data_IF_364859931183
#
_entry.id   IF_364859931183
#
_cell.length_a   1.000
_cell.length_b   1.000
_cell.length_c   1.000
_cell.angle_alpha   90.00
_cell.angle_beta   90.00
_cell.angle_gamma   90.00
#
_symmetry.space_group_name_H-M   'P 1'
#
loop_
_entity.id
_entity.type
_entity.pdbx_description
1 polymer ?
#
# COMPACT_ATOMS: atom_id res chain seq x y z
N UNK A 1 -98.35 15.85 -12.79
CA UNK A 1 -99.26 16.25 -12.63
C UNK A 1 -100.45 16.95 -14.13
N UNK A 2 -100.82 15.59 -14.39
CA UNK A 2 -101.42 16.42 -15.88
C UNK A 2 -102.93 17.34 -15.27
N UNK A 3 -103.15 18.33 -16.52
CA UNK A 3 -104.16 19.20 -15.93
C UNK A 3 -104.97 19.71 -17.55
N UNK A 4 -106.67 19.58 -17.12
CA UNK A 4 -107.45 19.50 -18.18
C UNK A 4 -108.12 21.17 -17.95
N UNK A 5 -108.25 22.17 -19.36
CA UNK A 5 -108.95 23.34 -18.59
C UNK A 5 -110.15 23.24 -20.11
N UNK A 6 -111.32 23.54 -19.89
CA UNK A 6 -112.12 23.13 -21.29
C UNK A 6 -112.77 24.68 -21.52
N UNK A 7 -112.42 24.91 -22.71
CA UNK A 7 -113.37 26.17 -22.96
C UNK A 7 -114.72 25.93 -24.00
N UNK A 8 -115.66 26.39 -23.67
CA UNK A 8 -116.97 26.54 -24.39
C UNK A 8 -117.37 27.69 -25.14
N UNK A 9 -118.03 27.22 -26.66
CA UNK A 9 -118.66 28.90 -27.10
C UNK A 9 -119.60 28.19 -28.23
N UNK A 10 -121.05 29.35 -28.21
CA UNK A 10 -122.24 28.98 -28.68
C UNK A 10 -121.91 29.03 -30.01
N UNK A 11 -121.95 28.65 -31.09
CA UNK A 11 -122.20 28.66 -32.50
C UNK A 11 -123.29 28.77 -33.21
N UNK A 12 -123.85 28.76 -33.85
CA UNK A 12 -124.83 29.16 -35.18
C UNK A 12 -124.72 28.65 -36.05
N UNK A 13 -125.26 26.84 -36.45
CA UNK A 13 -125.77 25.75 -37.57
C UNK A 13 -126.29 25.94 -38.26
N UNK A 14 -126.55 26.10 -39.38
CA UNK A 14 -127.64 26.57 -40.52
C UNK A 14 -127.80 24.85 -40.48
N UNK A 15 -129.66 24.40 -40.98
CA UNK A 15 -129.91 23.31 -41.63
C UNK A 15 -131.10 23.68 -42.42
N UNK A 16 -131.40 23.16 -43.50
CA UNK A 16 -132.52 22.81 -44.74
C UNK A 16 -133.03 21.87 -45.18
N UNK A 17 -134.10 21.47 -45.25
CA UNK A 17 -134.91 20.02 -45.60
C UNK A 17 -136.08 20.56 -46.59
N UNK A 18 -136.63 19.36 -46.94
CA UNK A 18 -138.19 19.56 -48.29
C UNK A 18 -138.65 18.19 -47.29
N UNK A 19 -139.92 19.03 -47.08
CA UNK A 19 -141.18 17.98 -46.41
C UNK A 19 -142.10 18.09 -47.39
N UNK A 20 -143.11 17.02 -47.54
CA UNK A 20 -144.21 16.61 -48.35
C UNK A 20 -145.33 16.86 -47.19
N UNK A 21 -146.40 18.04 -48.17
CA UNK A 21 -147.40 18.23 -47.54
C UNK A 21 -148.80 17.72 -49.07
N UNK A 22 -149.99 17.68 -48.42
CA UNK A 22 -151.10 17.10 -49.54
C UNK A 22 -152.09 17.92 -49.95
N UNK A 23 -151.98 18.76 -50.49
CA UNK A 23 -153.27 19.73 -51.07
C UNK A 23 -154.39 19.19 -51.74
N UNK A 24 -155.50 19.43 -51.66
CA UNK A 24 -156.74 19.01 -52.62
C UNK A 24 -157.42 20.20 -53.14
N UNK A 25 -157.06 20.15 -54.52
CA UNK A 25 -158.11 21.06 -55.27
C UNK A 25 -158.86 20.84 -56.38
N UNK A 26 -160.04 21.02 -56.55
CA UNK A 26 -161.09 20.34 -57.13
C UNK A 26 -161.45 18.92 -57.08
N UNK A 27 -161.31 18.22 -56.04
CA UNK A 27 -161.60 16.77 -55.85
C UNK A 27 -160.12 15.99 -56.10
N UNK A 28 -159.16 16.44 -56.61
CA UNK A 28 -157.81 15.73 -56.77
C UNK A 28 -157.04 16.32 -55.46
N UNK A 29 -156.46 15.18 -55.41
CA UNK A 29 -155.16 15.31 -54.09
C UNK A 29 -153.78 15.32 -54.60
N UNK A 30 -153.38 16.03 -54.63
CA UNK A 30 -151.61 16.14 -55.45
C UNK A 30 -150.97 16.10 -53.97
N UNK A 31 -149.58 15.91 -54.21
CA UNK A 31 -148.60 15.76 -52.69
C UNK A 31 -147.49 17.12 -53.73
N UNK A 32 -147.17 18.17 -52.79
CA UNK A 32 -146.13 18.88 -52.54
C UNK A 32 -145.14 19.00 -52.19
N UNK A 33 -144.13 19.50 -52.29
CA UNK A 33 -142.87 19.31 -51.51
C UNK A 33 -142.42 20.97 -50.96
N UNK A 34 -142.56 21.10 -49.46
CA UNK A 34 -142.52 22.64 -49.03
C UNK A 34 -141.06 22.50 -48.49
N UNK A 35 -139.98 23.86 -48.84
CA UNK A 35 -138.54 23.53 -48.27
C UNK A 35 -138.43 24.19 -46.87
N UNK A 36 -137.82 23.92 -45.94
CA UNK A 36 -137.61 24.36 -45.18
C UNK A 36 -136.16 24.57 -45.04
N UNK A 37 -136.07 25.71 -43.83
CA UNK A 37 -134.18 26.13 -43.35
C UNK A 37 -134.46 27.03 -42.31
N UNK A 38 -133.43 26.93 -41.31
CA UNK A 38 -132.94 27.85 -40.33
C UNK A 38 -131.56 27.82 -39.70
N UNK A 39 -131.36 28.56 -38.51
CA UNK A 39 -130.10 28.06 -37.63
C UNK A 39 -130.42 27.41 -36.05
N UNK A 40 -129.73 26.68 -35.95
CA UNK A 40 -129.96 26.31 -34.48
C UNK A 40 -128.62 26.40 -33.94
N UNK A 41 -128.49 26.89 -32.61
CA UNK A 41 -127.43 27.36 -31.55
C UNK A 41 -126.83 25.75 -31.21
N UNK A 42 -125.70 26.06 -31.25
CA UNK A 42 -124.61 24.61 -30.72
C UNK A 42 -123.88 25.09 -29.83
N UNK A 43 -123.42 24.44 -28.69
CA UNK A 43 -122.78 24.66 -27.70
C UNK A 43 -121.20 23.74 -28.08
N UNK A 44 -120.30 24.60 -28.53
CA UNK A 44 -118.73 23.61 -28.87
C UNK A 44 -118.10 23.65 -27.55
N UNK A 45 -118.14 22.48 -27.34
CA UNK A 45 -116.48 22.55 -26.10
C UNK A 45 -115.58 22.57 -26.59
N UNK A 46 -114.77 22.65 -25.80
CA UNK A 46 -113.48 22.39 -26.80
C UNK A 46 -112.50 21.99 -25.23
N UNK A 47 -112.21 20.72 -24.77
CA UNK A 47 -111.10 20.17 -23.79
C UNK A 47 -109.80 20.61 -24.10
N UNK A 48 -109.10 20.92 -23.54
CA UNK A 48 -107.73 20.78 -23.35
C UNK A 48 -107.03 20.05 -22.70
N UNK A 49 -106.42 19.21 -23.11
CA UNK A 49 -105.57 17.96 -22.15
C UNK A 49 -104.43 18.16 -22.36
N UNK A 50 -103.73 18.68 -21.11
CA UNK A 50 -102.05 18.68 -21.61
C UNK A 50 -101.54 17.64 -20.65
N UNK A 51 -100.84 16.81 -21.27
CA UNK A 51 -100.43 15.85 -20.64
C UNK A 51 -98.67 15.92 -19.84
N UNK A 52 -98.55 15.78 -18.93
CA UNK A 52 -97.19 16.21 -18.07
C UNK A 52 -96.60 15.06 -17.97
N UNK A 53 -97.10 13.67 -18.46
CA UNK A 53 -96.61 12.62 -18.07
C UNK A 53 -95.78 12.35 -18.56
N UNK A 54 -95.41 12.56 -19.95
CA UNK A 54 -93.78 12.17 -20.61
C UNK A 54 -92.92 13.17 -19.91
N UNK A 55 -93.19 14.41 -19.34
CA UNK A 55 -92.21 15.39 -19.26
C UNK A 55 -91.65 14.68 -17.53
N UNK A 56 -92.83 14.68 -16.96
CA UNK A 56 -92.15 14.02 -15.17
C UNK A 56 -91.50 13.08 -15.41
N UNK A 57 -91.67 12.05 -16.31
CA UNK A 57 -90.87 10.58 -16.49
C UNK A 57 -89.35 11.19 -17.18
N UNK A 58 -89.45 12.04 -17.81
CA UNK A 58 -88.19 12.86 -18.52
C UNK A 58 -86.80 13.12 -17.30
N UNK A 59 -87.83 13.80 -16.19
CA UNK A 59 -87.15 14.52 -15.17
C UNK A 59 -86.68 13.20 -14.33
N UNK A 60 -87.67 12.59 -14.05
CA UNK A 60 -87.52 11.50 -13.25
C UNK A 60 -86.53 10.84 -13.84
N UNK A 61 -86.00 10.44 -15.10
CA UNK A 61 -84.90 9.88 -15.36
C UNK A 61 -83.85 10.59 -15.46
N UNK A 62 -83.78 11.88 -15.52
CA UNK A 62 -82.65 12.80 -15.58
C UNK A 62 -81.82 12.61 -14.40
N UNK A 63 -83.14 12.73 -12.73
CA UNK A 63 -82.68 12.46 -11.60
C UNK A 63 -81.93 11.52 -11.34
N UNK A 64 -82.31 10.04 -11.58
CA UNK A 64 -81.57 8.93 -11.51
C UNK A 64 -80.60 8.98 -12.15
N UNK A 65 -80.14 9.51 -13.25
CA UNK A 65 -78.83 9.36 -14.59
C UNK A 65 -78.13 10.65 -13.46
N UNK A 66 -78.32 11.57 -13.13
CA UNK A 66 -77.66 12.22 -11.99
C UNK A 66 -77.17 11.38 -10.92
N UNK A 67 -78.02 10.94 -10.33
CA UNK A 67 -77.97 10.07 -8.39
C UNK A 67 -76.82 8.80 -9.35
N UNK A 68 -76.48 8.56 -10.16
CA UNK A 68 -75.89 7.30 -10.66
C UNK A 68 -74.65 7.84 -10.86
N UNK A 69 -74.51 8.68 -12.09
CA UNK A 69 -73.17 9.72 -12.30
C UNK A 69 -72.70 9.83 -10.72
N UNK A 70 -73.41 10.66 -9.96
CA UNK A 70 -72.62 10.63 -8.77
C UNK A 70 -72.29 9.99 -8.39
N UNK A 71 -73.08 8.68 -7.91
CA UNK A 71 -72.59 7.33 -7.30
C UNK A 71 -71.02 6.80 -8.12
N UNK A 72 -71.36 7.12 -9.20
CA UNK A 72 -69.67 6.44 -9.83
C UNK A 72 -68.95 7.47 -9.45
N UNK A 73 -68.90 8.68 -9.52
CA UNK A 73 -67.59 9.67 -9.38
C UNK A 73 -67.64 9.45 -7.81
N UNK A 74 -68.71 9.17 -7.13
CA UNK A 74 -67.78 8.82 -5.68
C UNK A 74 -67.19 7.41 -5.14
N UNK A 75 -67.68 6.76 -6.24
CA UNK A 75 -67.03 5.53 -5.90
C UNK A 75 -65.47 5.63 -6.57
N UNK A 76 -65.23 6.01 -8.04
CA UNK A 76 -63.85 6.59 -8.65
C UNK A 76 -63.06 7.76 -7.60
N UNK A 77 -63.80 8.59 -6.69
CA UNK A 77 -63.06 9.09 -5.99
C UNK A 77 -62.43 8.17 -4.89
N UNK A 78 -63.54 7.62 -4.27
CA UNK A 78 -62.87 6.77 -3.46
C UNK A 78 -61.87 5.70 -3.82
N UNK A 79 -62.31 5.24 -4.98
CA UNK A 79 -60.97 4.13 -5.31
C UNK A 79 -59.77 4.89 -5.81
N UNK A 80 -59.61 5.99 -6.21
CA UNK A 80 -58.16 6.96 -6.35
C UNK A 80 -58.12 7.35 -5.12
N UNK A 81 -58.59 7.60 -4.25
CA UNK A 81 -58.18 8.06 -2.96
C UNK A 81 -57.21 6.52 -2.19
N UNK A 82 -57.95 5.10 -2.19
CA UNK A 82 -57.91 4.31 -2.02
C UNK A 82 -56.05 3.80 -2.54
N UNK A 83 -56.43 4.06 -3.77
CA UNK A 83 -54.94 3.43 -4.57
C UNK A 83 -53.71 4.71 -4.29
N UNK A 84 -53.94 6.07 -4.04
CA UNK A 84 -53.26 6.99 -3.70
C UNK A 84 -52.56 6.68 -2.59
N UNK A 85 -53.12 6.28 -1.43
CA UNK A 85 -52.82 5.42 -0.16
C UNK A 85 -52.10 4.54 -0.14
N UNK A 86 -52.45 3.45 -0.84
CA UNK A 86 -51.77 2.16 -1.48
C UNK A 86 -50.46 2.65 -1.44
N UNK A 87 -50.70 3.47 -2.65
CA UNK A 87 -49.46 3.78 -3.76
C UNK A 87 -48.16 4.67 -2.34
N UNK A 88 -49.11 5.80 -1.23
CA UNK A 88 -48.18 6.42 -0.85
C UNK A 88 -47.48 5.01 0.49
N UNK A 89 -48.02 4.36 0.64
CA UNK A 89 -47.89 2.93 1.63
C UNK A 89 -46.58 2.23 0.95
N UNK A 90 -46.97 1.75 0.00
CA UNK A 90 -45.99 1.01 -1.13
C UNK A 90 -44.35 2.19 -1.22
N UNK A 91 -44.61 3.27 -1.53
CA UNK A 91 -43.42 3.82 -1.96
C UNK A 91 -42.81 4.56 -0.48
N UNK A 92 -43.50 4.76 0.68
CA UNK A 92 -43.09 5.18 2.20
C UNK A 92 -42.24 3.26 2.04
N UNK A 93 -42.64 2.67 2.50
CA UNK A 93 -42.20 1.29 2.41
C UNK A 93 -40.86 0.90 1.67
N UNK A 94 -40.46 1.15 0.80
CA UNK A 94 -39.86 1.19 -0.34
C UNK A 94 -38.36 2.30 -0.23
N UNK A 95 -38.95 3.22 0.18
CA UNK A 95 -37.99 4.43 0.93
C UNK A 95 -37.26 3.80 2.19
N UNK A 96 -37.89 3.29 2.65
CA UNK A 96 -37.87 2.87 4.55
C UNK A 96 -36.48 1.48 4.72
N UNK A 97 -36.84 0.99 3.58
CA UNK A 97 -36.15 -0.44 3.07
C UNK A 97 -35.10 0.07 2.33
N UNK A 98 -34.98 0.65 1.30
CA UNK A 98 -33.76 0.85 0.45
C UNK A 98 -32.97 1.64 1.45
N UNK A 99 -33.49 2.41 2.67
CA UNK A 99 -32.30 3.49 3.47
C UNK A 99 -31.77 2.43 4.44
N UNK A 100 -32.69 1.55 4.77
CA UNK A 100 -31.87 0.60 5.92
C UNK A 100 -30.96 -0.14 5.06
N UNK A 101 -31.52 -1.16 4.13
CA UNK A 101 -30.52 -1.61 2.94
C UNK A 101 -29.12 -1.01 2.78
N UNK A 102 -29.43 0.40 2.55
CA UNK A 102 -27.75 1.28 2.42
C UNK A 102 -27.31 1.41 3.67
N UNK A 103 -27.55 1.60 4.43
CA UNK A 103 -26.94 2.01 5.73
C UNK A 103 -26.34 0.74 6.42
N UNK A 104 -27.19 -0.67 6.19
CA UNK A 104 -26.42 -2.15 6.46
C UNK A 104 -25.39 -2.29 5.73
N UNK A 105 -25.77 -1.79 4.47
CA UNK A 105 -24.23 -2.44 3.33
C UNK A 105 -23.50 -1.34 3.87
N UNK A 106 -23.60 -0.36 3.93
CA UNK A 106 -22.36 0.77 4.37
C UNK A 106 -21.38 0.24 5.92
N UNK A 107 -22.51 0.05 6.75
CA UNK A 107 -21.89 -0.17 8.04
C UNK A 107 -20.73 -1.61 7.92
N UNK A 108 -21.84 -2.56 6.50
CA UNK A 108 -20.95 -3.96 6.39
C UNK A 108 -19.69 -3.65 5.77
N UNK A 109 -19.34 -2.62 4.84
CA UNK A 109 -18.39 -2.53 4.20
C UNK A 109 -17.37 -1.64 4.84
N UNK A 110 -17.66 -0.95 5.90
CA UNK A 110 -16.92 -0.13 6.90
C UNK A 110 -16.84 -1.75 7.92
N UNK A 111 -17.12 -2.41 8.19
CA UNK A 111 -16.66 -3.74 9.43
C UNK A 111 -15.51 -4.31 8.53
N UNK A 112 -15.70 -4.65 7.42
CA UNK A 112 -14.99 -5.52 6.35
C UNK A 112 -13.97 -4.49 6.24
N UNK A 113 -13.36 -3.54 5.68
CA UNK A 113 -12.55 -2.50 5.56
C UNK A 113 -11.90 -2.42 6.95
N UNK A 114 -12.44 -2.39 8.06
CA UNK A 114 -11.68 -2.11 9.33
C UNK A 114 -11.20 -3.55 9.50
N UNK A 115 -12.05 -4.70 9.77
CA UNK A 115 -11.35 -5.92 9.75
C UNK A 115 -9.66 -6.13 9.09
N UNK A 116 -9.72 -5.59 7.13
CA UNK A 116 -8.96 -5.99 6.76
C UNK A 116 -7.67 -5.25 7.17
N UNK A 117 -8.13 -4.16 7.83
CA UNK A 117 -6.85 -3.04 8.40
C UNK A 117 -6.45 -3.71 9.70
N UNK A 118 -6.89 -4.11 10.38
CA UNK A 118 -6.58 -4.73 11.67
C UNK A 118 -5.84 -6.43 11.32
N UNK A 119 -6.26 -6.94 10.24
CA UNK A 119 -5.47 -8.26 9.54
C UNK A 119 -4.19 -7.86 9.47
N UNK A 120 -4.00 -6.94 8.46
CA UNK A 120 -2.84 -6.25 7.71
C UNK A 120 -1.83 -5.77 8.98
N UNK A 121 -2.45 -4.92 10.44
CA UNK A 121 -1.28 -4.39 11.10
C UNK A 121 -1.63 -5.81 12.11
N UNK A 122 -2.11 -6.51 12.37
CA UNK A 122 -2.02 -8.12 12.85
C UNK A 122 -0.59 -8.83 12.07
N UNK A 123 -0.68 -9.32 10.92
CA UNK A 123 0.22 -8.86 10.41
C UNK A 123 1.61 -9.31 10.15
N UNK A 124 1.47 -7.44 10.31
CA UNK A 124 2.98 -6.38 10.76
C UNK A 124 3.55 -6.51 11.85
N UNK A 125 2.56 -6.82 12.66
CA UNK A 125 3.04 -7.32 14.38
C UNK A 125 3.64 -8.25 14.32
N UNK A 126 3.16 -9.62 13.86
CA UNK A 126 3.66 -10.90 13.83
C UNK A 126 4.96 -11.16 13.01
N UNK A 127 5.26 -10.60 12.03
CA UNK A 127 6.47 -10.07 11.08
C UNK A 127 7.86 -9.66 12.11
N UNK A 128 7.07 -8.68 12.94
CA UNK A 128 8.21 -7.94 13.57
C UNK A 128 8.49 -8.48 15.12
N UNK A 129 7.60 -9.10 15.26
CA UNK A 129 7.78 -10.53 17.01
C UNK A 129 8.60 -11.14 16.22
N UNK A 130 8.34 -11.98 15.10
CA UNK A 130 9.19 -13.01 14.54
C UNK A 130 10.88 -12.95 14.16
N UNK A 131 10.77 -11.35 13.43
CA UNK A 131 12.42 -10.74 13.30
C UNK A 131 13.04 -10.28 14.86
N UNK A 132 12.32 -9.86 15.67
CA UNK A 132 12.90 -9.52 17.05
C UNK A 132 13.14 -10.78 17.92
N UNK A 133 12.56 -12.27 17.65
CA UNK A 133 12.61 -13.43 17.86
C UNK A 133 14.38 -13.88 17.18
N UNK A 134 14.42 -13.57 16.08
CA UNK A 134 15.63 -13.64 15.01
C UNK A 134 16.55 -13.33 15.24
N UNK A 135 16.41 -12.21 15.76
CA UNK A 135 17.68 -11.21 15.99
C UNK A 135 18.25 -11.19 17.31
N UNK A 136 17.64 -11.65 18.56
CA UNK A 136 17.40 -12.54 19.90
C UNK A 136 18.52 -13.66 19.61
N UNK A 137 18.38 -14.62 18.66
CA UNK A 137 19.18 -16.23 18.38
C UNK A 137 20.19 -15.36 17.99
N UNK A 138 20.57 -14.87 17.01
CA UNK A 138 21.21 -13.91 15.70
C UNK A 138 22.47 -13.56 17.38
N UNK A 139 21.96 -12.59 18.30
CA UNK A 139 22.51 -11.72 19.34
C UNK A 139 23.41 -13.07 20.35
N UNK A 140 22.47 -13.84 20.64
CA UNK A 140 22.91 -14.98 21.41
C UNK A 140 24.21 -15.65 20.78
N UNK A 141 24.37 -16.14 19.41
CA UNK A 141 25.20 -16.64 18.62
C UNK A 141 26.21 -15.65 19.24
N UNK A 142 26.42 -14.48 18.45
CA UNK A 142 27.44 -13.72 18.39
C UNK A 142 28.13 -13.72 19.89
N UNK A 143 27.09 -13.33 20.77
CA UNK A 143 27.55 -13.45 22.51
C UNK A 143 28.04 -14.25 22.54
N UNK A 144 27.82 -15.69 22.59
CA UNK A 144 28.40 -17.49 22.63
C UNK A 144 29.47 -17.58 21.54
N UNK A 145 29.78 -16.90 20.42
CA UNK A 145 30.92 -17.40 19.77
C UNK A 145 32.29 -15.98 20.21
N UNK A 146 31.84 -15.14 20.80
CA UNK A 146 32.68 -14.01 21.38
C UNK A 146 33.29 -14.13 22.90
N UNK A 147 32.47 -14.78 23.45
CA UNK A 147 32.81 -15.51 24.67
C UNK A 147 33.50 -16.25 24.60
N UNK A 148 33.60 -17.58 23.58
CA UNK A 148 34.52 -18.81 23.39
C UNK A 148 35.81 -18.06 22.73
N UNK A 149 35.77 -17.22 22.18
CA UNK A 149 37.00 -16.91 21.67
C UNK A 149 38.01 -16.30 22.32
N UNK A 150 37.51 -15.24 23.53
CA UNK A 150 38.08 -14.50 24.74
C UNK A 150 38.05 -15.59 25.86
N UNK A 151 37.45 -16.29 26.03
CA UNK A 151 37.94 -17.74 27.26
C UNK A 151 38.92 -18.46 26.37
N UNK A 152 39.20 -18.54 25.17
CA UNK A 152 40.16 -19.71 24.51
C UNK A 152 41.81 -18.70 24.72
N UNK A 153 41.56 -17.50 24.25
CA UNK A 153 42.76 -16.78 24.57
C UNK A 153 43.19 -16.32 25.72
N UNK A 154 42.12 -16.31 26.95
CA UNK A 154 42.65 -16.44 27.90
C UNK A 154 43.19 -17.59 28.39
N UNK A 155 42.99 -19.05 28.25
CA UNK A 155 43.25 -20.42 28.21
C UNK A 155 44.80 -20.15 27.53
N UNK A 156 44.54 -19.74 26.52
CA UNK A 156 46.01 -20.05 25.29
C UNK A 156 46.96 -19.20 26.34
N UNK A 157 46.51 -17.83 26.59
CA UNK A 157 48.06 -16.93 27.68
C UNK A 157 48.27 -18.23 28.69
N UNK A 158 47.47 -18.44 30.29
CA UNK A 158 47.69 -19.36 31.31
C UNK A 158 48.48 -20.59 30.69
N UNK A 159 48.21 -20.75 29.20
CA UNK A 159 49.00 -22.18 28.87
C UNK A 159 50.42 -21.81 28.77
N UNK A 160 50.56 -20.41 28.08
CA UNK A 160 52.09 -19.96 27.55
C UNK A 160 52.57 -19.86 28.37
N UNK A 161 51.81 -18.90 29.89
CA UNK A 161 52.70 -18.36 31.35
C UNK A 161 53.48 -19.38 31.59
N UNK A 162 52.25 -20.51 31.95
CA UNK A 162 52.66 -21.93 32.56
C UNK A 162 54.29 -22.74 31.85
N UNK A 163 53.68 -22.63 30.31
CA UNK A 163 54.99 -23.17 29.54
C UNK A 163 56.44 -22.36 29.22
N UNK A 164 56.36 -20.78 29.78
CA UNK A 164 57.55 -20.07 30.34
C UNK A 164 57.79 -19.64 31.61
N UNK A 165 56.83 -20.18 32.94
CA UNK A 165 57.38 -20.18 33.72
C UNK A 165 58.24 -21.99 34.01
N UNK A 166 58.05 -22.71 33.20
CA UNK A 166 58.60 -24.22 33.33
C UNK A 166 59.71 -23.74 32.68
N UNK A 167 59.98 -23.45 31.61
CA UNK A 167 61.23 -22.85 30.62
C UNK A 167 62.49 -22.12 31.63
N UNK A 168 61.61 -21.22 32.32
CA UNK A 168 62.30 -20.63 33.27
C UNK A 168 63.24 -21.57 34.16
N UNK A 169 62.75 -22.58 34.74
CA UNK A 169 62.89 -23.22 35.93
C UNK A 169 63.39 -24.00 35.25
N UNK A 170 63.31 -24.78 34.42
CA UNK A 170 64.50 -25.51 33.24
C UNK A 170 65.73 -25.80 33.81
N UNK A 171 66.28 -24.91 33.50
CA UNK A 171 67.74 -24.82 33.85
C UNK A 171 68.18 -24.90 35.58
N UNK A 172 67.16 -24.19 36.58
CA UNK A 172 67.60 -24.43 37.64
C UNK A 172 67.44 -25.78 37.94
N UNK A 173 66.47 -26.61 37.64
CA UNK A 173 66.28 -28.31 37.85
C UNK A 173 67.49 -28.90 37.24
N UNK A 174 67.82 -28.76 36.21
CA UNK A 174 69.04 -29.25 35.25
C UNK A 174 70.16 -28.88 36.24
N UNK A 175 70.78 -27.67 36.71
CA UNK A 175 72.16 -27.46 37.06
C UNK A 175 71.66 -28.30 38.53
N UNK A 176 70.75 -28.30 39.02
CA UNK A 176 70.69 -29.22 40.41
C UNK A 176 70.84 -30.77 39.87
N UNK A 177 69.98 -31.27 39.14
CA UNK A 177 70.42 -32.49 38.40
C UNK A 177 72.28 -33.00 38.51
N UNK A 178 72.65 -32.00 37.68
CA UNK A 178 74.20 -32.09 37.18
C UNK A 178 75.01 -32.01 38.11
N UNK A 179 74.81 -31.13 39.27
CA UNK A 179 75.30 -30.74 40.44
C UNK A 179 75.49 -31.86 41.21
N UNK A 180 74.40 -32.66 41.44
CA UNK A 180 74.12 -34.01 42.18
C UNK A 180 75.10 -35.06 41.49
N UNK A 181 74.91 -35.06 40.09
CA UNK A 181 75.44 -36.04 39.06
C UNK A 181 76.87 -36.02 38.59
N UNK A 182 77.91 -34.51 38.77
CA UNK A 182 78.84 -34.50 39.48
C UNK A 182 79.52 -34.07 40.71
N UNK A 183 78.57 -34.38 41.69
CA UNK A 183 79.40 -34.75 43.43
C UNK A 183 79.24 -35.58 43.53
N UNK A 184 78.22 -36.52 43.28
CA UNK A 184 78.10 -38.21 43.78
C UNK A 184 79.66 -38.84 42.76
N UNK A 185 80.19 -38.66 41.96
CA UNK A 185 81.24 -39.39 41.03
C UNK A 185 82.29 -38.98 41.08
N UNK A 186 83.18 -37.50 42.23
CA UNK A 186 84.12 -36.67 42.07
C UNK A 186 84.21 -37.19 43.39
N UNK A 187 83.41 -36.63 44.71
CA UNK A 187 83.84 -36.64 45.98
C UNK A 187 83.77 -38.39 46.40
N UNK A 188 83.77 -39.41 45.63
CA UNK A 188 83.76 -40.59 46.18
C UNK A 188 84.63 -41.68 45.03
N UNK A 189 85.76 -40.84 44.32
CA UNK A 189 86.43 -41.39 43.19
C UNK A 189 87.77 -40.67 43.49
N UNK A 190 89.27 -41.47 43.29
CA UNK A 190 90.10 -41.14 43.22
C UNK A 190 90.38 -40.46 42.09
N UNK A 191 90.00 -40.11 41.18
CA UNK A 191 90.22 -39.44 40.08
C UNK A 191 90.00 -37.88 39.67
N UNK A 192 90.39 -37.44 41.00
CA UNK A 192 90.37 -35.56 41.12
C UNK A 192 91.84 -35.14 40.34
N UNK A 193 92.81 -35.87 39.83
CA UNK A 193 94.01 -35.95 39.48
C UNK A 193 94.26 -35.92 38.13
N UNK A 194 93.18 -36.63 37.68
CA UNK A 194 93.04 -36.86 36.46
C UNK A 194 91.57 -35.37 35.78
N UNK A 195 90.83 -35.37 36.81
CA UNK A 195 89.85 -33.79 36.18
C UNK A 195 91.06 -32.75 36.09
N UNK A 196 91.91 -32.86 36.61
CA UNK A 196 92.26 -31.62 37.03
C UNK A 196 93.33 -31.12 35.04
N UNK A 197 94.14 -32.68 34.80
CA UNK A 197 94.67 -32.67 33.88
C UNK A 197 93.91 -32.24 32.31
N UNK A 198 92.87 -33.15 31.96
CA UNK A 198 91.61 -33.15 31.24
C UNK A 198 91.63 -31.81 31.39
N UNK A 199 90.72 -31.32 32.50
CA UNK A 199 90.13 -29.87 32.10
C UNK A 199 91.51 -28.86 31.74
N UNK A 200 92.80 -28.76 31.86
CA UNK A 200 93.48 -27.60 31.25
C UNK A 200 93.48 -28.13 29.70
N UNK A 201 93.18 -29.33 29.24
CA UNK A 201 93.48 -29.86 27.82
C UNK A 201 92.35 -29.54 27.13
N UNK A 202 90.98 -29.54 27.70
CA UNK A 202 89.71 -29.64 27.21
C UNK A 202 89.39 -27.95 27.00
N UNK A 203 90.08 -26.80 27.84
CA UNK A 203 90.05 -25.81 28.15
C UNK A 203 89.84 -24.41 26.83
N UNK A 204 90.89 -25.51 26.56
CA UNK A 204 91.48 -24.21 25.10
C UNK A 204 90.05 -24.81 23.58
N UNK A 205 89.65 -26.17 23.97
CA UNK A 205 88.78 -26.92 22.84
C UNK A 205 87.60 -25.97 22.88
N UNK A 206 86.95 -25.56 24.30
CA UNK A 206 85.89 -25.21 24.51
C UNK A 206 85.95 -23.58 24.56
N UNK A 207 86.91 -22.92 24.58
CA UNK A 207 87.11 -22.02 23.88
C UNK A 207 86.80 -21.70 22.26
N UNK A 208 87.58 -22.42 21.76
CA UNK A 208 87.40 -22.50 20.44
C UNK A 208 85.93 -22.99 19.79
N UNK A 209 85.00 -23.51 20.28
CA UNK A 209 83.80 -24.28 20.63
C UNK A 209 83.18 -22.54 20.69
N UNK A 210 83.16 -22.44 21.90
CA UNK A 210 82.42 -21.04 22.20
C UNK A 210 82.66 -19.75 21.58
N UNK A 211 83.93 -19.13 20.71
CA UNK A 211 84.19 -18.43 19.91
C UNK A 211 83.88 -18.66 18.19
N UNK A 212 83.73 -19.83 18.12
CA UNK A 212 83.03 -20.61 16.88
C UNK A 212 81.61 -19.92 16.84
N UNK A 213 80.99 -20.57 17.64
CA UNK A 213 79.34 -20.21 18.15
C UNK A 213 79.12 -18.56 18.29
N UNK A 214 80.02 -18.14 19.19
CA UNK A 214 79.98 -16.30 19.12
C UNK A 214 79.86 -15.65 17.65
N UNK A 215 81.15 -16.46 16.78
CA UNK A 215 81.32 -15.85 15.66
C UNK A 215 80.32 -16.18 14.64
N UNK A 216 79.65 -17.08 14.71
CA UNK A 216 78.25 -18.04 14.09
C UNK A 216 77.08 -16.85 14.13
N UNK A 217 76.82 -16.36 15.36
CA UNK A 217 75.76 -15.83 15.49
C UNK A 217 75.79 -14.37 15.46
N UNK A 218 77.38 -14.22 15.49
CA UNK A 218 77.46 -12.07 15.00
C UNK A 218 77.28 -12.17 13.48
N UNK A 219 77.72 -13.01 12.88
CA UNK A 219 77.60 -13.41 11.38
C UNK A 219 76.12 -13.39 10.88
N UNK A 220 74.96 -14.01 11.77
CA UNK A 220 73.49 -14.35 11.27
C UNK A 220 72.86 -13.31 11.34
N UNK A 221 73.29 -12.19 12.67
CA UNK A 221 72.90 -10.81 12.91
C UNK A 221 73.33 -10.42 11.95
N UNK A 222 74.49 -10.03 11.13
CA UNK A 222 74.56 -9.49 10.54
C UNK A 222 74.24 -9.42 8.95
N UNK A 223 73.89 -10.66 8.53
CA UNK A 223 72.85 -11.18 7.62
C UNK A 223 70.91 -10.93 7.66
N UNK A 224 70.70 -10.92 8.95
CA UNK A 224 69.53 -10.28 9.21
C UNK A 224 69.58 -8.71 8.90
N UNK A 225 70.45 -7.89 9.50
CA UNK A 225 70.35 -6.67 9.05
C UNK A 225 70.60 -5.86 7.87
N UNK A 226 71.23 -6.99 7.33
CA UNK A 226 71.55 -6.42 5.92
C UNK A 226 70.53 -6.88 4.67
N UNK A 227 69.42 -8.08 5.16
CA UNK A 227 68.27 -8.16 4.78
C UNK A 227 67.23 -7.16 5.01
N UNK A 228 67.50 -6.62 6.49
CA UNK A 228 66.48 -5.70 6.35
C UNK A 228 66.05 -4.56 5.68
N UNK A 229 68.00 -3.91 5.20
CA UNK A 229 68.24 -2.85 4.76
C UNK A 229 67.97 -2.62 2.92
N UNK A 230 68.04 -4.23 2.85
CA UNK A 230 67.67 -4.68 1.43
C UNK A 230 66.17 -4.18 0.54
N UNK A 231 65.24 -4.98 2.03
CA UNK A 231 63.97 -4.12 2.22
C UNK A 231 63.94 -3.59 2.06
N UNK A 232 64.54 -2.29 3.30
CA UNK A 232 63.88 -0.73 3.20
C UNK A 232 63.88 0.03 1.77
N UNK A 233 65.64 -0.63 1.53
CA UNK A 233 65.73 -0.29 -0.25
C UNK A 233 65.01 -0.48 -0.91
N UNK A 234 64.06 -1.59 -1.37
CA UNK A 234 63.29 -1.52 -1.99
C UNK A 234 61.95 -1.16 -1.99
N UNK A 235 61.63 -1.12 -0.90
CA UNK A 235 60.51 -0.40 -0.42
C UNK A 235 60.65 1.16 -0.45
N UNK A 236 61.69 1.73 -0.66
CA UNK A 236 62.03 3.40 -1.39
C UNK A 236 61.86 3.17 -2.41
N UNK A 237 62.39 2.47 -3.00
CA UNK A 237 62.92 2.36 -4.55
C UNK A 237 60.81 2.15 -5.41
N UNK A 238 60.10 1.94 -4.40
CA UNK A 238 58.65 1.33 -4.86
C UNK A 238 58.04 2.60 -4.31
N UNK A 239 58.53 3.10 -3.71
CA UNK A 239 57.66 4.41 -3.18
C UNK A 239 57.76 5.17 -4.05
N UNK A 240 59.18 5.88 -4.43
CA UNK A 240 59.77 6.79 -5.10
C UNK A 240 58.57 6.63 -6.75
N UNK A 241 58.96 5.26 -7.23
CA UNK A 241 57.79 4.83 -8.49
C UNK A 241 56.34 4.94 -8.11
N UNK A 242 55.42 5.10 -7.00
CA UNK A 242 54.37 5.30 -6.88
C UNK A 242 53.95 6.36 -6.58
N UNK A 243 55.23 7.64 -6.15
CA UNK A 243 54.58 9.08 -6.22
C UNK A 243 54.68 9.38 -7.71
N UNK A 244 54.24 9.68 -8.26
CA UNK A 244 54.41 9.95 -9.66
C UNK A 244 55.44 11.65 -9.33
N UNK A 245 56.43 11.62 -9.84
CA UNK A 245 57.11 12.85 -10.14
C UNK A 245 56.46 14.55 -10.61
N UNK A 246 55.59 14.70 -10.01
CA UNK A 246 54.71 15.74 -10.53
C UNK A 246 55.99 17.52 -11.01
N UNK A 247 55.52 17.32 -11.82
CA UNK A 247 55.74 18.85 -12.49
C UNK A 247 54.78 19.41 -12.64
N UNK A 248 54.54 20.52 -11.88
CA UNK A 248 53.03 21.18 -12.47
C UNK A 248 51.86 21.42 -11.09
N UNK A 249 51.17 22.57 -11.59
CA UNK A 249 49.80 22.79 -10.23
C UNK A 249 48.80 21.73 -10.46
N UNK A 250 48.96 20.74 -9.76
CA UNK A 250 48.19 19.82 -10.18
C UNK A 250 46.76 20.10 -9.47
N UNK A 251 46.19 20.09 -9.72
CA UNK A 251 43.92 20.68 -8.71
C UNK A 251 44.01 18.78 -7.88
N UNK A 252 43.88 18.88 -6.74
CA UNK A 252 44.06 17.57 -5.73
C UNK A 252 42.17 17.85 -5.44
N UNK A 253 42.12 15.89 -5.97
CA UNK A 253 40.26 16.27 -5.82
C UNK A 253 40.16 15.22 -4.37
N UNK A 254 39.91 15.32 -3.11
CA UNK A 254 39.61 14.56 -2.24
C UNK A 254 37.92 13.55 -2.27
N UNK A 255 37.76 12.23 -2.17
CA UNK A 255 36.43 12.14 -2.03
C UNK A 255 35.80 12.66 -1.01
N UNK A 256 34.69 13.24 -0.87
CA UNK A 256 33.50 13.00 0.12
C UNK A 256 32.70 12.48 0.13
N UNK A 257 32.00 12.01 0.94
CA UNK A 257 30.69 11.00 0.93
C UNK A 257 29.34 12.04 1.50
N UNK A 258 28.40 12.59 1.22
CA UNK A 258 27.32 13.10 1.47
C UNK A 258 26.29 12.08 1.45
N UNK A 259 25.72 12.67 2.67
CA UNK A 259 24.54 11.11 3.11
C UNK A 259 23.31 12.51 3.32
N UNK A 260 22.00 12.21 2.44
CA UNK A 260 20.97 12.69 2.77
C UNK A 260 19.98 11.55 3.55
N UNK A 261 19.27 11.78 5.07
CA UNK A 261 18.75 10.91 4.64
C UNK A 261 17.24 11.88 5.49
N UNK A 262 16.36 11.21 4.74
CA UNK A 262 14.49 12.00 4.77
C UNK A 262 13.98 10.81 6.02
N UNK A 263 13.50 11.20 7.33
CA UNK A 263 12.64 10.28 8.20
C UNK A 263 11.25 10.91 7.51
N UNK A 264 9.82 10.16 7.77
CA UNK A 264 8.83 10.48 7.42
C UNK A 264 8.51 11.70 8.34
N UNK A 265 9.30 12.61 9.16
CA UNK A 265 8.67 14.06 9.92
C UNK A 265 9.69 15.07 9.18
N UNK A 266 9.53 15.25 7.86
CA UNK A 266 10.11 16.54 6.56
C UNK A 266 11.50 17.41 7.61
N UNK A 267 12.49 16.31 8.60
CA UNK A 267 14.04 17.08 8.75
C UNK A 267 15.00 16.03 8.14
N UNK A 268 15.03 16.44 6.78
CA UNK A 268 16.53 15.96 6.46
C UNK A 268 17.61 15.86 7.16
N UNK A 269 18.27 14.78 7.30
CA UNK A 269 19.41 14.83 7.90
C UNK A 269 20.66 14.73 7.32
N UNK A 270 21.36 15.46 6.69
CA UNK A 270 22.35 15.71 6.23
C UNK A 270 23.11 16.00 6.74
N UNK A 271 24.49 14.74 6.43
CA UNK A 271 25.65 14.63 7.01
C UNK A 271 27.05 14.44 6.08
N UNK A 272 28.12 14.68 6.12
CA UNK A 272 29.97 14.55 5.65
C UNK A 272 30.47 14.07 5.79
N UNK A 273 30.75 12.85 5.15
CA UNK A 273 32.30 12.01 6.10
C UNK A 273 33.38 12.45 5.04
N UNK A 274 34.27 13.23 5.46
CA UNK A 274 35.69 13.66 4.52
C UNK A 274 36.79 12.78 5.64
N UNK A 275 37.89 12.98 4.42
CA UNK A 275 39.12 12.16 4.75
C UNK A 275 39.94 13.21 6.32
N UNK A 276 40.10 12.73 7.31
CA UNK A 276 40.82 13.83 8.29
C UNK A 276 42.34 14.13 8.15
N UNK A 277 42.74 14.52 7.07
CA UNK A 277 43.44 15.00 6.31
C UNK A 277 43.33 16.70 5.69
N UNK A 278 42.37 16.54 5.35
CA UNK A 278 41.82 18.04 4.69
C UNK A 278 41.73 18.85 5.48
N UNK A 279 42.18 20.23 5.26
CA UNK A 279 41.86 21.48 6.26
C UNK A 279 40.70 21.88 7.14
N UNK A 280 40.38 21.92 8.30
CA UNK A 280 39.49 21.71 9.19
C UNK A 280 38.40 22.88 7.94
N UNK A 281 37.61 22.62 7.38
CA UNK A 281 36.31 23.18 6.68
C UNK A 281 35.77 23.48 7.86
N UNK A 282 34.57 24.34 7.46
CA UNK A 282 33.38 24.39 8.12
C UNK A 282 32.22 23.65 6.94
N UNK A 283 32.11 22.68 8.38
CA UNK A 283 31.18 21.45 7.68
C UNK A 283 29.59 21.79 7.38
N UNK A 284 29.22 22.73 8.41
CA UNK A 284 28.02 23.02 7.96
C UNK A 284 27.73 24.36 6.80
N UNK A 285 28.91 25.07 6.26
CA UNK A 285 28.91 25.65 5.20
C UNK A 285 28.94 25.07 4.03
N UNK A 286 29.66 23.87 4.27
CA UNK A 286 29.58 22.62 3.13
C UNK A 286 28.66 22.28 2.38
N UNK A 287 27.84 21.82 3.62
CA UNK A 287 26.51 20.84 3.39
C UNK A 287 25.61 21.84 2.66
N UNK A 288 25.43 23.33 3.21
CA UNK A 288 24.73 24.13 2.37
C UNK A 288 25.82 24.11 0.92
N UNK A 289 26.62 24.41 0.85
CA UNK A 289 26.87 25.12 -0.74
C UNK A 289 26.82 23.63 -1.46
N UNK A 290 26.95 22.44 -1.59
CA UNK A 290 27.03 21.28 -1.46
C UNK A 290 24.62 21.28 -2.18
N UNK A 291 24.21 21.44 -0.69
CA UNK A 291 22.59 21.54 -0.96
C UNK A 291 21.87 22.74 -2.42
N UNK A 292 22.39 23.58 -2.21
CA UNK A 292 22.59 24.74 -3.23
C UNK A 292 23.27 24.37 -4.86
N UNK A 293 24.19 23.68 -5.00
CA UNK A 293 25.09 23.46 -6.23
C UNK A 293 24.28 22.62 -7.33
N UNK A 294 23.82 23.13 -8.07
CA UNK A 294 22.87 22.56 -9.51
C UNK A 294 24.39 21.71 -10.15
N UNK A 295 23.89 20.32 -9.88
CA UNK A 295 25.02 19.67 -10.29
C UNK A 295 24.73 19.06 -11.99
N UNK A 296 26.09 19.44 -12.31
CA UNK A 296 25.86 19.63 -13.86
C UNK A 296 25.33 18.13 -14.47
N UNK A 297 24.61 17.95 -15.67
CA UNK A 297 24.11 16.83 -15.78
C UNK A 297 25.21 15.92 -17.03
N UNK A 298 25.68 14.97 -16.45
CA UNK A 298 26.64 14.65 -17.21
C UNK A 298 26.72 13.90 -18.95
N UNK A 299 27.17 14.33 -19.49
CA UNK A 299 27.26 14.28 -21.03
C UNK A 299 26.61 13.03 -21.64
N UNK A 300 26.00 12.77 -22.46
CA UNK A 300 25.65 11.52 -22.88
C UNK A 300 26.87 10.63 -23.05
N UNK A 301 27.76 11.06 -23.76
CA UNK A 301 28.94 10.31 -24.20
C UNK A 301 29.97 9.74 -22.64
N UNK A 302 29.79 10.85 -21.52
CA UNK A 302 30.14 10.45 -20.15
C UNK A 302 29.49 9.30 -19.56
N UNK A 303 27.92 9.71 -20.19
CA UNK A 303 27.24 8.02 -19.54
C UNK A 303 27.15 6.97 -20.38
N UNK A 304 27.66 6.68 -21.40
CA UNK A 304 27.57 5.68 -22.05
C UNK A 304 29.30 5.03 -22.00
N UNK A 305 30.45 5.44 -21.67
CA UNK A 305 31.39 5.23 -21.49
C UNK A 305 31.21 4.58 -19.40
N UNK A 306 30.70 5.65 -19.12
CA UNK A 306 30.71 5.07 -17.65
C UNK A 306 29.46 3.58 -17.33
N UNK A 307 28.85 3.32 -17.91
CA UNK A 307 28.16 2.30 -18.23
C UNK A 307 28.82 0.93 -19.08
N UNK A 308 29.77 1.18 -19.63
CA UNK A 308 30.45 0.62 -20.21
C UNK A 308 31.77 -0.24 -19.77
N UNK A 309 32.65 0.55 -18.76
CA UNK A 309 33.28 0.36 -17.96
C UNK A 309 32.40 -0.28 -16.44
N UNK A 310 31.31 0.35 -16.24
CA UNK A 310 31.04 -0.56 -14.90
C UNK A 310 30.09 -2.34 -15.60
N UNK A 311 29.95 -2.23 -16.73
CA UNK A 311 29.05 -3.39 -16.87
C UNK A 311 30.48 -4.37 -17.28
N UNK A 312 31.61 -3.98 -17.33
CA UNK A 312 32.74 -4.64 -17.69
C UNK A 312 33.36 -5.39 -16.26
N UNK A 313 33.37 -5.13 -15.68
CA UNK A 313 33.68 -4.83 -14.24
C UNK A 313 32.64 -5.45 -13.44
N UNK A 314 31.59 -5.82 -13.31
CA UNK A 314 30.54 -6.38 -12.90
C UNK A 314 30.25 -7.86 -13.85
N UNK A 315 30.91 -7.57 -15.41
CA UNK A 315 31.03 -9.13 -16.05
C UNK A 315 32.33 -9.62 -15.09
N UNK A 316 33.45 -9.05 -15.14
CA UNK A 316 35.01 -9.44 -14.70
C UNK A 316 34.62 -10.41 -13.86
N UNK A 317 33.81 -9.86 -12.35
CA UNK A 317 34.01 -10.44 -11.20
C UNK A 317 32.88 -11.20 -11.19
N UNK A 318 31.57 -11.22 -11.96
CA UNK A 318 30.46 -12.58 -11.59
C UNK A 318 30.19 -13.38 -12.81
N UNK A 319 31.11 -13.47 -13.64
CA UNK A 319 30.42 -14.19 -15.52
C UNK A 319 30.99 -15.60 -15.17
N UNK A 320 31.63 -15.83 -14.22
CA UNK A 320 32.16 -17.16 -13.81
C UNK A 320 31.66 -17.88 -12.42
N UNK A 321 30.79 -17.70 -11.78
CA UNK A 321 30.21 -17.72 -10.49
C UNK A 321 28.54 -18.00 -10.84
N UNK A 322 28.49 -19.44 -11.10
CA UNK A 322 26.97 -20.31 -11.12
C UNK A 322 26.62 -20.62 -9.41
N UNK A 323 27.05 -19.56 -8.83
CA UNK A 323 26.46 -20.16 -7.20
C UNK A 323 25.33 -18.85 -7.23
N UNK A 324 24.35 -19.37 -6.56
CA UNK A 324 23.10 -18.64 -6.18
C UNK A 324 22.94 -17.09 -5.72
N UNK A 325 24.19 -16.92 -5.03
CA UNK A 325 24.74 -15.87 -4.19
C UNK A 325 25.54 -14.67 -5.19
N UNK A 326 26.17 -15.10 -5.70
CA UNK A 326 26.70 -13.94 -6.49
C UNK A 326 25.52 -13.82 -8.16
N UNK A 327 25.06 -14.18 -8.38
CA UNK A 327 23.61 -13.88 -8.88
C UNK A 327 22.88 -12.65 -8.29
N UNK A 328 22.76 -13.40 -7.14
CA UNK A 328 22.05 -12.36 -6.52
C UNK A 328 22.26 -11.05 -6.50
N UNK A 329 23.64 -10.80 -5.92
CA UNK A 329 25.09 -10.23 -5.32
C UNK A 329 24.64 -8.80 -6.38
N UNK A 330 25.21 -9.99 -7.67
CA UNK A 330 25.05 -8.99 -9.11
C UNK A 330 23.51 -8.16 -9.93
N UNK A 331 22.82 -8.89 -9.75
CA UNK A 331 21.00 -8.17 -9.80
C UNK A 331 20.84 -7.31 -8.46
N UNK A 332 21.40 -7.17 -7.48
CA UNK A 332 21.47 -6.22 -6.35
C UNK A 332 22.08 -4.89 -6.90
N UNK A 333 23.24 -5.33 -7.29
CA UNK A 333 24.50 -4.25 -7.94
C UNK A 333 24.09 -3.05 -9.06
N UNK A 334 23.39 -4.24 -10.44
CA UNK A 334 22.89 -3.66 -10.91
C UNK A 334 21.32 -2.51 -10.96
N UNK A 335 20.46 -3.01 -9.93
CA UNK A 335 19.57 -2.32 -9.31
C UNK A 335 20.04 -0.95 -8.87
N UNK A 336 21.00 -1.17 -7.89
CA UNK A 336 21.63 -0.15 -7.34
C UNK A 336 22.43 0.80 -8.41
N UNK A 337 22.90 0.72 -9.10
CA UNK A 337 23.12 1.00 -10.31
C UNK A 337 22.07 1.13 -11.47
N UNK A 338 21.17 1.79 -10.90
CA UNK A 338 19.98 2.67 -12.17
C UNK A 338 20.08 3.90 -12.16
N UNK A 339 21.26 4.38 -13.46
CA UNK A 339 21.45 5.60 -13.81
C UNK A 339 20.12 6.22 -14.22
N UNK A 340 19.50 6.19 -14.77
CA UNK A 340 17.94 5.94 -14.96
C UNK A 340 16.96 6.72 -13.86
N UNK A 341 17.51 6.20 -12.81
CA UNK A 341 16.41 6.94 -11.94
C UNK A 341 17.81 7.86 -10.58
N UNK A 342 18.55 8.32 -11.12
CA UNK A 342 19.48 9.57 -10.49
C UNK A 342 18.38 10.83 -10.46
N UNK A 343 17.65 10.68 -9.89
CA UNK A 343 16.39 12.30 -10.04
C UNK A 343 17.94 13.47 -10.26
N UNK A 344 17.73 14.26 -11.13
CA UNK A 344 18.65 15.05 -11.14
C UNK A 344 17.43 16.03 -10.30
N UNK A 345 18.57 16.60 -9.18
CA UNK A 345 17.77 17.48 -8.71
C UNK A 345 18.27 18.80 -8.91
#
# INVERSE_FOLDING_TARGET
>A
MSYSRSFSKTISVYYSGTASTTVSVGGQSRSVSVPYSGYAQEVVTVRVHVDTDPFDYSVGKCNNNVNLLTGAVVATESAQIASIRDNSRKVAQTIINGFFKTVRSEISQQIVELKSRIDATLLHLHELSKRCVEKQVQMEKDYNMITSRYSKVFTDLDNELSNRIHELDRPAFVFRKTSGECVSPVMDSDMVTTVAVSGLEQSSLEAKISASVAKKTALDAIMKANRFLEINQKTDSILDKCILPMEGEASYYAPVCYMESSDNQEKSMKRIYSQERLPEMDKDQFVEKIGSAEWPRPDEATVSRLRKCFNAEVNAHYSNSSAPHDVRVSEYINRLFDINSIQMF
#
